data_IF_813590139472
#
_entry.id   IF_813590139472
#
_cell.length_a   1.000
_cell.length_b   1.000
_cell.length_c   1.000
_cell.angle_alpha   90.00
_cell.angle_beta   90.00
_cell.angle_gamma   90.00
#
_symmetry.space_group_name_H-M   'P 1'
#
loop_
_entity.id
_entity.type
_entity.pdbx_description
1 polymer ?
#
# COMPACT_ATOMS: atom_id res chain seq x y z
N UNK A 1 -4.77 12.24 19.40
CA UNK A 1 -6.02 12.67 18.17
C UNK A 1 -4.91 12.23 16.94
N UNK A 2 -5.63 10.87 16.78
CA UNK A 2 -5.37 9.86 15.79
C UNK A 2 -5.22 10.60 14.41
N UNK A 3 -4.44 9.99 13.87
CA UNK A 3 -3.82 10.18 12.34
C UNK A 3 -4.88 10.23 11.21
N UNK A 4 -5.88 9.48 11.50
CA UNK A 4 -7.27 9.53 10.93
C UNK A 4 -7.85 10.97 11.01
N UNK A 5 -8.72 11.18 12.26
CA UNK A 5 -8.85 12.75 12.28
C UNK A 5 -7.88 14.08 11.96
N UNK A 6 -6.80 13.62 12.01
CA UNK A 6 -6.03 14.74 11.11
C UNK A 6 -5.58 14.42 9.80
N UNK A 7 -5.71 13.54 8.82
CA UNK A 7 -5.64 13.57 7.65
C UNK A 7 -7.42 13.86 7.45
N UNK A 8 -8.64 13.29 7.66
CA UNK A 8 -9.63 13.48 7.05
C UNK A 8 -11.19 14.14 7.72
N UNK A 9 -10.17 14.91 9.37
CA UNK A 9 -10.79 15.37 9.85
C UNK A 9 -11.92 14.66 11.18
N UNK A 10 -12.28 15.40 12.05
CA UNK A 10 -13.38 14.81 12.56
C UNK A 10 -14.87 13.97 12.65
N UNK A 11 -14.96 13.74 11.70
CA UNK A 11 -16.59 13.46 10.85
C UNK A 11 -16.82 12.05 12.15
N UNK A 12 -17.32 12.42 13.25
CA UNK A 12 -17.99 11.13 13.94
C UNK A 12 -19.38 10.48 13.43
N UNK A 13 -19.15 9.86 12.33
CA UNK A 13 -20.06 9.24 11.89
C UNK A 13 -19.67 8.78 11.26
N UNK A 14 -19.04 7.18 12.38
CA UNK A 14 -19.09 5.90 12.18
C UNK A 14 -20.43 5.55 11.17
N UNK A 15 -19.77 4.86 10.24
CA UNK A 15 -19.99 4.28 8.61
C UNK A 15 -21.04 2.86 9.37
N UNK A 16 -21.97 3.59 9.42
CA UNK A 16 -23.41 2.64 10.39
C UNK A 16 -23.63 1.15 9.41
N UNK A 17 -23.28 0.82 8.22
CA UNK A 17 -23.26 -0.10 7.68
C UNK A 17 -22.56 -0.33 6.45
N UNK A 18 -21.74 -1.78 6.10
CA UNK A 18 -21.30 -1.69 4.57
C UNK A 18 -22.01 -1.51 3.27
N UNK A 19 -21.55 -0.46 2.72
CA UNK A 19 -22.27 0.28 1.31
C UNK A 19 -21.40 -0.69 0.04
N UNK A 20 -20.85 -1.93 0.31
CA UNK A 20 -20.34 -2.75 -0.56
C UNK A 20 -21.44 -3.93 -0.94
N UNK A 21 -21.59 -4.91 0.38
CA UNK A 21 -22.46 -5.92 0.26
C UNK A 21 -23.78 -5.65 -0.23
N UNK A 22 -24.38 -4.76 -0.80
CA UNK A 22 -25.28 -3.80 -1.24
C UNK A 22 -25.44 -3.71 -2.70
N UNK A 23 -24.12 -4.18 -3.19
CA UNK A 23 -23.64 -3.67 -4.87
C UNK A 23 -23.35 -4.97 -5.06
N UNK A 24 -22.77 -6.05 -4.47
CA UNK A 24 -22.57 -7.63 -4.90
C UNK A 24 -23.49 -8.32 -4.06
N UNK A 25 -23.59 -9.56 -3.71
CA UNK A 25 -24.07 -10.37 -2.95
C UNK A 25 -22.77 -11.09 -2.27
N UNK A 26 -23.42 -11.76 -1.03
CA UNK A 26 -22.25 -12.03 -0.30
C UNK A 26 -21.05 -12.96 -0.74
N UNK A 27 -22.06 -14.38 -1.52
CA UNK A 27 -21.71 -15.37 -2.39
C UNK A 27 -20.48 -14.43 -3.37
N UNK A 28 -20.56 -13.58 -4.37
CA UNK A 28 -19.96 -13.23 -5.04
C UNK A 28 -18.17 -12.91 -4.70
N UNK A 29 -18.21 -12.64 -3.27
CA UNK A 29 -16.98 -12.22 -2.49
C UNK A 29 -16.40 -13.38 -1.81
N UNK A 30 -17.00 -14.57 -1.32
CA UNK A 30 -16.80 -16.10 -1.51
C UNK A 30 -16.02 -16.45 -2.40
N UNK A 31 -16.53 -16.44 -3.62
CA UNK A 31 -15.88 -16.78 -4.32
C UNK A 31 -14.53 -16.41 -4.72
N UNK A 32 -14.71 -14.86 -4.84
CA UNK A 32 -13.41 -14.02 -5.79
C UNK A 32 -12.43 -14.51 -4.20
N UNK A 33 -12.81 -14.76 -2.98
CA UNK A 33 -11.82 -14.82 -2.06
C UNK A 33 -11.07 -16.22 -1.89
N UNK A 34 -11.64 -17.27 -2.33
CA UNK A 34 -11.67 -18.80 -2.64
C UNK A 34 -10.97 -18.62 -3.52
N UNK A 35 -10.79 -18.36 -4.79
CA UNK A 35 -9.85 -18.40 -6.00
C UNK A 35 -8.76 -17.58 -5.86
N UNK A 36 -8.59 -16.26 -5.07
CA UNK A 36 -7.35 -15.43 -4.63
C UNK A 36 -6.63 -16.48 -3.42
N UNK A 37 -7.27 -16.70 -2.56
CA UNK A 37 -6.20 -17.70 -1.89
C UNK A 37 -5.92 -18.95 -2.21
N UNK A 38 -6.50 -19.52 -3.50
CA UNK A 38 -5.84 -20.68 -4.51
C UNK A 38 -4.57 -20.59 -5.00
N UNK A 39 -5.23 -19.15 -5.66
CA UNK A 39 -3.97 -18.85 -6.52
C UNK A 39 -2.31 -18.58 -5.91
N UNK A 40 -2.64 -17.58 -4.84
CA UNK A 40 -2.02 -17.58 -3.65
C UNK A 40 -1.10 -18.96 -3.41
N UNK A 41 -2.03 -19.81 -2.92
CA UNK A 41 -0.90 -21.10 -2.38
C UNK A 41 -0.41 -21.44 -3.49
N UNK A 42 -0.76 -21.31 -4.75
CA UNK A 42 -0.39 -22.04 -6.44
C UNK A 42 1.12 -21.76 -6.46
N UNK A 43 1.33 -19.72 -6.13
CA UNK A 43 2.18 -19.17 -6.25
C UNK A 43 3.41 -19.81 -5.35
N UNK A 44 2.76 -19.18 -3.99
CA UNK A 44 3.74 -19.92 -2.91
C UNK A 44 4.72 -21.09 -2.77
N UNK A 45 3.92 -22.01 -3.71
CA UNK A 45 4.42 -23.26 -3.87
C UNK A 45 5.44 -23.19 -4.86
N UNK A 46 5.05 -22.36 -6.07
CA UNK A 46 5.88 -22.07 -7.36
C UNK A 46 7.51 -21.49 -6.82
N UNK A 47 7.29 -20.50 -5.65
CA UNK A 47 8.24 -19.52 -5.08
C UNK A 47 9.25 -21.06 -4.32
N UNK A 48 8.98 -21.66 -3.37
CA UNK A 48 9.49 -22.61 -2.84
C UNK A 48 10.13 -24.13 -3.68
N UNK A 49 9.26 -24.39 -5.14
CA UNK A 49 10.39 -25.08 -5.59
C UNK A 49 11.16 -24.04 -6.29
N UNK A 50 11.00 -22.68 -6.70
CA UNK A 50 12.30 -22.50 -7.42
C UNK A 50 13.72 -22.48 -6.41
N UNK A 51 13.02 -22.11 -4.73
CA UNK A 51 13.99 -22.09 -4.20
C UNK A 51 15.16 -23.28 -3.67
N UNK A 52 14.11 -24.20 -3.44
CA UNK A 52 14.29 -25.39 -3.43
C UNK A 52 15.18 -25.88 -4.68
N UNK A 53 14.99 -25.76 -5.84
CA UNK A 53 15.92 -26.14 -6.93
C UNK A 53 17.24 -24.78 -7.14
N UNK A 54 17.58 -24.20 -6.42
CA UNK A 54 18.65 -23.17 -6.05
C UNK A 54 18.23 -22.29 -7.26
N UNK A 55 17.04 -22.24 -7.84
CA UNK A 55 16.76 -21.08 -8.63
C UNK A 55 16.83 -19.66 -8.45
N UNK A 56 17.11 -18.71 -8.69
CA UNK A 56 16.64 -17.40 -8.61
C UNK A 56 15.02 -17.10 -8.44
N UNK A 57 14.36 -16.60 -7.47
CA UNK A 57 12.84 -16.23 -7.56
C UNK A 57 12.72 -14.75 -8.11
N UNK A 58 11.82 -14.72 -9.32
CA UNK A 58 11.69 -13.75 -9.80
C UNK A 58 11.01 -12.63 -9.15
N UNK A 59 11.29 -11.73 -9.49
CA UNK A 59 10.79 -10.13 -8.72
C UNK A 59 9.58 -10.63 -9.23
N UNK A 60 9.26 -10.62 -10.35
CA UNK A 60 6.96 -10.69 -10.85
C UNK A 60 6.77 -11.51 -9.71
N UNK A 61 7.16 -12.76 -9.38
CA UNK A 61 6.12 -13.78 -8.56
C UNK A 61 6.20 -13.24 -7.20
N UNK A 62 7.00 -12.34 -7.03
CA UNK A 62 6.35 -11.52 -5.56
C UNK A 62 5.95 -10.89 -5.63
N UNK A 63 5.79 -10.17 -6.80
CA UNK A 63 4.86 -8.88 -6.98
C UNK A 63 2.99 -9.26 -7.21
N UNK A 64 3.17 -10.78 -8.07
CA UNK A 64 2.18 -11.43 -8.27
C UNK A 64 1.19 -11.26 -6.62
N UNK A 65 2.48 -12.63 -6.19
CA UNK A 65 1.86 -12.49 -4.35
C UNK A 65 1.52 -11.34 -3.54
N UNK A 66 2.18 -9.98 -3.94
CA UNK A 66 1.78 -8.72 -3.31
C UNK A 66 0.09 -8.29 -3.47
N UNK A 67 0.23 -8.30 -4.87
CA UNK A 67 -0.78 -8.06 -5.95
C UNK A 67 -2.08 -8.90 -4.81
N UNK A 68 -1.89 -10.33 -4.92
CA UNK A 68 -3.21 -10.94 -4.86
C UNK A 68 -3.53 -10.41 -3.12
N UNK A 69 -2.58 -10.49 -2.51
CA UNK A 69 -2.59 -10.53 -0.95
C UNK A 69 -3.40 -9.01 -0.76
N UNK A 70 -3.18 -7.67 -1.66
CA UNK A 70 -3.70 -6.44 -1.62
C UNK A 70 -5.24 -6.93 -2.01
N UNK A 71 -5.64 -7.40 -3.13
CA UNK A 71 -6.71 -8.35 -3.36
C UNK A 71 -7.68 -8.64 -2.23
N UNK A 72 -7.31 -9.85 -1.04
CA UNK A 72 -7.69 -10.29 -0.18
C UNK A 72 -8.18 -9.31 0.61
N UNK A 73 -7.37 -8.39 1.36
CA UNK A 73 -7.43 -7.29 1.79
C UNK A 73 -8.80 -6.68 1.57
N UNK A 74 -8.89 -6.16 0.51
CA UNK A 74 -10.16 -5.67 -0.43
C UNK A 74 -11.25 -6.33 -0.17
N UNK A 75 -11.31 -7.31 -0.55
CA UNK A 75 -12.26 -8.75 -0.60
C UNK A 75 -12.72 -8.57 0.59
N UNK A 76 -11.79 -8.98 1.77
CA UNK A 76 -12.41 -9.18 3.05
C UNK A 76 -13.05 -7.89 3.55
N UNK A 77 -12.61 -6.29 3.57
CA UNK A 77 -12.53 -5.37 3.76
C UNK A 77 -14.39 -5.35 3.10
N UNK A 78 -14.41 -5.73 1.90
CA UNK A 78 -16.16 -5.55 1.78
C UNK A 78 -17.00 -7.06 2.00
N UNK A 79 -16.41 -7.75 2.88
CA UNK A 79 -17.52 -8.67 3.96
C UNK A 79 -16.95 -8.51 4.99
N UNK A 80 -16.91 -7.23 5.57
CA UNK A 80 -16.47 -6.53 6.72
C UNK A 80 -15.95 -6.92 8.17
N UNK A 81 -14.71 -7.37 7.25
CA UNK A 81 -13.53 -8.13 8.13
C UNK A 81 -13.34 -6.66 8.91
N UNK A 82 -12.47 -7.57 9.80
CA UNK A 82 -12.02 -5.81 11.23
C UNK A 82 -10.92 -4.84 10.53
N UNK A 83 -10.49 -4.13 10.86
CA UNK A 83 -9.24 -3.69 11.11
C UNK A 83 -7.99 -4.51 11.31
N UNK A 84 -8.62 -4.70 12.48
CA UNK A 84 -7.19 -6.12 12.88
C UNK A 84 -6.92 -7.14 11.81
N UNK A 85 -8.18 -7.48 11.43
CA UNK A 85 -7.56 -8.63 10.44
C UNK A 85 -7.45 -7.89 8.76
N UNK A 86 -7.43 -7.63 8.51
CA UNK A 86 -7.53 -6.63 7.49
C UNK A 86 -5.47 -6.39 7.81
N UNK A 87 -5.32 -6.13 8.98
CA UNK A 87 -3.75 -5.33 9.24
C UNK A 87 -2.67 -6.64 9.34
N UNK A 88 -3.30 -7.62 9.95
CA UNK A 88 -2.43 -9.27 10.10
C UNK A 88 -1.93 -9.65 8.47
N UNK A 89 -3.63 -9.07 7.74
CA UNK A 89 -2.90 -9.65 6.78
C UNK A 89 -1.98 -8.81 5.55
N UNK A 90 -2.18 -7.63 5.81
CA UNK A 90 -1.32 -6.69 5.22
C UNK A 90 0.39 -7.15 5.63
N UNK A 91 0.45 -7.70 6.81
CA UNK A 91 1.57 -7.51 7.94
C UNK A 91 2.28 -8.65 6.99
N UNK A 92 1.76 -9.68 7.10
CA UNK A 92 2.13 -11.37 6.69
C UNK A 92 2.85 -11.17 5.05
N UNK A 93 1.96 -9.89 4.31
CA UNK A 93 2.31 -10.15 2.85
C UNK A 93 3.07 -9.00 2.25
N UNK A 94 3.46 -7.79 4.00
CA UNK A 94 4.90 -7.31 3.54
C UNK A 94 5.98 -7.34 2.80
N UNK A 95 6.59 -8.97 3.39
CA UNK A 95 7.79 -9.14 2.92
C UNK A 95 8.01 -9.25 1.34
N UNK A 96 6.26 -10.10 0.80
CA UNK A 96 6.60 -10.16 -1.25
C UNK A 96 6.60 -8.92 -1.88
N UNK A 97 5.92 -7.60 -1.27
CA UNK A 97 6.28 -6.45 -1.73
C UNK A 97 7.82 -5.64 -1.72
N UNK A 98 8.46 -6.09 -0.52
CA UNK A 98 9.90 -5.60 -0.23
C UNK A 98 10.77 -7.02 -1.18
N UNK A 99 10.07 -8.10 -1.72
CA UNK A 99 10.89 -8.59 -2.41
C UNK A 99 11.00 -8.34 -3.84
N UNK A 100 9.20 -8.06 -4.27
CA UNK A 100 9.07 -7.40 -5.90
C UNK A 100 9.69 -6.25 -6.11
N UNK A 101 11.37 -6.01 -5.73
CA UNK A 101 11.63 -4.33 -5.45
C UNK A 101 11.99 -4.65 -6.97
N UNK A 102 11.62 -3.46 -7.99
CA UNK A 102 12.19 -3.66 -9.59
C UNK A 102 12.45 -1.60 -9.85
N UNK A 103 13.45 -1.22 -9.94
CA UNK A 103 13.59 -0.27 -10.20
C UNK A 103 13.96 0.15 -11.51
N UNK A 104 13.85 -0.84 -12.62
CA UNK A 104 13.57 -0.47 -14.17
C UNK A 104 12.48 -0.45 -14.58
N UNK A 105 11.49 -0.75 -13.63
CA UNK A 105 9.74 -0.81 -13.94
C UNK A 105 9.39 0.08 -12.89
N UNK A 106 9.47 0.80 -12.31
CA UNK A 106 8.99 1.43 -11.23
C UNK A 106 7.19 1.35 -11.16
N UNK A 107 6.49 0.89 -10.44
CA UNK A 107 5.31 0.51 -10.23
C UNK A 107 4.73 1.48 -9.52
N UNK A 108 4.67 2.81 -9.73
CA UNK A 108 3.89 4.16 -8.76
C UNK A 108 2.71 3.89 -8.39
N UNK A 109 1.77 3.20 -9.21
CA UNK A 109 0.32 3.03 -8.60
C UNK A 109 0.13 1.71 -7.51
N UNK A 110 0.99 1.30 -7.84
CA UNK A 110 1.41 -0.03 -6.69
C UNK A 110 1.93 0.19 -5.17
N UNK A 111 3.06 0.80 -5.66
CA UNK A 111 3.89 1.70 -4.04
C UNK A 111 2.34 2.90 -3.75
N UNK A 112 2.02 3.80 -4.21
CA UNK A 112 1.31 4.63 -3.35
C UNK A 112 0.10 3.45 -2.87
N UNK A 113 -0.92 2.77 -3.67
CA UNK A 113 -1.53 2.13 -3.27
C UNK A 113 -1.04 1.16 -1.76
N UNK A 114 0.32 0.02 -1.83
CA UNK A 114 0.43 -0.50 -0.74
C UNK A 114 0.77 1.15 0.53
N UNK A 115 1.68 1.61 0.29
CA UNK A 115 1.94 2.81 1.54
C UNK A 115 0.65 3.77 1.65
N UNK A 116 -0.31 3.53 1.11
CA UNK A 116 -1.76 4.29 1.72
C UNK A 116 -2.45 3.14 2.29
N UNK A 117 -2.46 1.80 2.23
CA UNK A 117 -3.21 0.78 2.94
C UNK A 117 -2.40 1.02 4.16
N UNK A 118 -1.00 0.71 4.18
CA UNK A 118 -0.43 0.63 5.17
C UNK A 118 -0.47 1.83 6.28
N UNK A 119 -0.86 3.09 6.29
CA UNK A 119 -1.25 4.16 6.64
C UNK A 119 -2.67 4.15 7.24
N UNK A 120 -3.32 3.25 6.21
CA UNK A 120 -4.78 3.31 6.38
C UNK A 120 -5.27 2.41 7.30
N UNK A 121 -4.45 0.42 7.39
CA UNK A 121 -4.31 0.04 8.47
C UNK A 121 -3.57 0.69 10.00
N UNK A 122 -3.01 1.57 9.86
CA UNK A 122 -2.25 1.75 10.97
C UNK A 122 -1.14 0.57 11.28
N UNK A 123 -0.42 0.37 10.87
CA UNK A 123 1.08 -0.73 10.93
C UNK A 123 2.01 0.01 12.31
N UNK A 124 2.49 -1.05 12.28
CA UNK A 124 3.57 -0.43 13.38
C UNK A 124 4.71 0.21 13.06
N UNK A 125 4.61 1.03 13.11
CA UNK A 125 6.21 1.90 12.97
C UNK A 125 7.15 1.50 12.26
N UNK A 126 7.68 -0.11 12.75
CA UNK A 126 9.00 -0.87 12.05
C UNK A 126 8.56 -1.03 10.81
N UNK A 127 7.19 -1.35 10.97
CA UNK A 127 6.90 -2.19 9.57
C UNK A 127 6.77 -0.39 8.35
N UNK A 128 6.14 0.71 8.91
CA UNK A 128 6.24 2.08 8.25
C UNK A 128 7.79 2.62 7.32
N UNK A 129 8.47 2.34 8.87
CA UNK A 129 10.18 2.43 7.88
C UNK A 129 10.40 1.39 7.07
N UNK A 130 9.96 0.25 6.80
CA UNK A 130 10.19 -0.41 5.55
C UNK A 130 9.75 -0.22 4.15
N UNK A 131 8.58 0.70 4.35
CA UNK A 131 8.24 1.40 3.56
C UNK A 131 8.75 2.61 3.18
N UNK A 132 9.09 3.31 4.24
CA UNK A 132 10.03 4.97 3.85
C UNK A 132 11.68 3.97 2.99
N UNK A 133 12.34 2.92 3.74
CA UNK A 133 13.00 2.92 2.62
C UNK A 133 13.54 2.12 1.99
N UNK A 134 11.99 1.63 1.22
CA UNK A 134 11.36 1.16 -0.06
C UNK A 134 11.48 2.16 -1.13
N UNK A 135 10.83 3.40 -0.67
CA UNK A 135 10.41 4.40 -1.39
C UNK A 135 11.67 5.19 -1.62
N UNK A 136 12.39 5.16 -0.70
CA UNK A 136 13.90 5.70 -0.46
C UNK A 136 14.81 5.19 -1.58
N UNK A 137 14.97 3.71 -1.65
CA UNK A 137 15.41 3.13 -2.34
C UNK A 137 15.40 3.23 -4.16
N UNK A 138 14.21 3.23 -4.23
CA UNK A 138 13.26 3.72 -5.12
C UNK A 138 13.38 5.11 -6.21
N UNK A 139 13.30 5.96 -5.21
CA UNK A 139 14.19 7.58 -5.51
C UNK A 139 15.63 7.27 -6.02
N UNK A 140 16.20 6.41 -5.28
CA UNK A 140 18.02 6.12 -5.66
C UNK A 140 18.34 5.43 -6.68
N UNK A 141 17.81 4.79 -6.81
CA UNK A 141 17.66 3.65 -7.98
C UNK A 141 16.84 3.54 -9.07
N UNK A 142 16.21 4.24 -9.07
CA UNK A 142 14.84 4.11 -10.63
C UNK A 142 16.15 4.89 -11.76
N UNK A 143 15.34 4.43 -12.99
CA UNK A 143 15.10 5.75 -14.06
C UNK A 143 14.34 7.03 -14.26
N UNK A 144 14.93 8.48 -14.09
CA UNK A 144 14.08 9.53 -14.09
C UNK A 144 13.29 9.67 -14.72
N UNK A 145 13.30 9.02 -16.26
CA UNK A 145 12.16 8.98 -16.97
C UNK A 145 10.74 7.88 -16.89
N UNK A 146 10.93 7.22 -15.49
CA UNK A 146 10.04 6.19 -15.48
C UNK A 146 9.39 6.23 -14.07
N UNK A 147 10.24 7.27 -12.97
CA UNK A 147 10.22 7.35 -12.25
C UNK A 147 10.70 8.93 -11.31
N UNK A 148 9.12 9.66 -11.15
CA UNK A 148 9.74 10.73 -9.92
C UNK A 148 9.62 10.70 -8.63
N UNK A 149 10.42 11.12 -7.75
CA UNK A 149 9.93 11.50 -6.32
C UNK A 149 8.73 12.41 -6.31
N UNK A 150 7.74 11.19 -5.64
CA UNK A 150 6.85 12.07 -5.86
C UNK A 150 6.12 12.56 -4.27
N UNK A 151 5.94 14.03 -3.97
CA UNK A 151 5.33 15.06 -2.75
C UNK A 151 4.10 13.96 -1.89
N UNK A 152 3.17 12.96 -2.90
CA UNK A 152 2.31 12.60 -2.00
C UNK A 152 2.70 11.57 -1.30
N UNK A 153 3.48 10.94 -1.74
CA UNK A 153 4.09 9.13 -0.81
C UNK A 153 4.73 9.63 0.05
N UNK A 154 5.49 10.99 -0.38
CA UNK A 154 6.73 11.36 0.89
C UNK A 154 5.79 12.00 1.80
N UNK A 155 4.95 12.86 1.59
CA UNK A 155 3.28 13.49 2.64
C UNK A 155 3.21 12.14 3.71
N UNK A 156 2.50 11.01 2.55
CA UNK A 156 1.80 9.68 3.51
C UNK A 156 3.14 9.12 4.62
N UNK A 157 3.93 9.04 3.81
CA UNK A 157 5.16 8.29 4.57
C UNK A 157 5.63 9.04 5.87
N UNK A 158 5.85 10.69 5.97
CA UNK A 158 6.12 11.34 6.69
C UNK A 158 5.16 11.39 7.78
N UNK A 159 3.90 11.04 7.35
CA UNK A 159 2.45 12.01 8.20
C UNK A 159 2.75 11.04 9.64
N UNK A 160 3.50 9.99 9.98
CA UNK A 160 3.60 9.31 11.60
C UNK A 160 5.14 9.62 12.20
N UNK A 161 6.31 10.56 11.28
CA UNK A 161 7.06 10.86 12.01
C UNK A 161 7.06 12.66 12.48
N UNK A 162 7.61 12.68 13.64
CA UNK A 162 8.19 13.98 13.86
C UNK A 162 8.92 15.01 13.22
N UNK A 163 8.82 15.95 13.08
CA UNK A 163 9.84 16.38 12.26
C UNK A 163 11.16 16.14 12.22
N UNK A 164 12.09 15.85 13.41
CA UNK A 164 13.35 15.70 13.26
C UNK A 164 13.59 14.22 12.94
N UNK A 165 12.25 13.37 12.38
CA UNK A 165 12.54 12.13 12.32
C UNK A 165 12.17 11.95 10.78
N UNK A 166 11.41 12.73 9.83
CA UNK A 166 11.11 13.15 8.73
C UNK A 166 12.12 12.51 7.81
N UNK A 167 12.03 11.54 7.05
CA UNK A 167 13.05 11.91 5.84
C UNK A 167 12.59 11.57 4.15
N UNK A 168 13.73 12.27 3.48
CA UNK A 168 13.32 13.22 2.04
C UNK A 168 12.23 13.74 1.97
N UNK A 169 12.23 14.72 1.35
CA UNK A 169 11.38 15.37 0.58
C UNK A 169 10.85 15.76 -0.91
N UNK A 170 10.41 15.24 -1.55
CA UNK A 170 9.55 15.59 -3.43
C UNK A 170 8.94 16.70 -3.35
N UNK A 171 9.16 17.56 -3.97
CA UNK A 171 8.85 19.03 -4.04
C UNK A 171 7.71 18.63 -4.84
N UNK A 172 7.58 18.05 -5.77
CA UNK A 172 6.84 17.82 -6.84
C UNK A 172 5.91 16.56 -6.97
N UNK A 173 4.59 16.58 -7.55
CA UNK A 173 3.25 15.63 -7.45
C UNK A 173 3.87 14.72 -8.69
N UNK A 174 3.99 13.70 -9.06
CA UNK A 174 4.05 12.33 -10.26
C UNK A 174 2.64 12.54 -10.88
N UNK A 175 1.49 13.56 -10.30
CA UNK A 175 0.47 13.37 -11.35
C UNK A 175 -0.18 14.92 -10.70
N UNK A 176 0.36 15.98 -10.93
CA UNK A 176 -0.06 17.07 -10.93
C UNK A 176 -1.55 17.42 -10.83
N UNK A 177 -2.32 17.10 -11.91
CA UNK A 177 -3.74 17.30 -12.56
C UNK A 177 -4.58 16.57 -11.72
N UNK A 178 -3.99 15.20 -11.09
CA UNK A 178 -5.18 14.52 -10.16
C UNK A 178 -5.38 14.74 -9.17
N UNK A 179 -4.03 15.68 -8.13
CA UNK A 179 -3.58 16.30 -7.11
C UNK A 179 -4.04 17.35 -7.10
N UNK A 180 -4.45 18.08 -8.06
CA UNK A 180 -4.23 20.08 -7.76
C UNK A 180 -5.03 20.67 -6.47
N UNK A 181 -5.86 19.61 -6.19
CA UNK A 181 -6.25 20.01 -4.92
C UNK A 181 -5.97 20.00 -3.47
N UNK A 182 -4.78 18.78 -3.74
CA UNK A 182 -4.03 18.82 -2.36
C UNK A 182 -2.84 19.86 -2.36
N UNK A 183 -2.28 20.22 -3.78
CA UNK A 183 -1.53 21.04 -3.11
C UNK A 183 -1.80 22.62 -2.61
N UNK A 184 -3.51 23.17 -3.06
CA UNK A 184 -3.61 24.59 -2.99
C UNK A 184 -4.26 24.85 -1.55
N UNK A 185 -3.99 23.79 -0.70
CA UNK A 185 -4.42 23.23 0.83
C UNK A 185 -3.16 23.70 1.52
N UNK A 186 -2.36 23.19 1.29
CA UNK A 186 -0.59 23.70 1.40
C UNK A 186 -0.34 25.17 1.14
N UNK A 187 -0.61 25.81 0.77
CA UNK A 187 -0.33 27.94 0.56
C UNK A 187 -1.12 28.63 1.08
N UNK A 188 -2.79 27.78 2.02
CA UNK A 188 -3.67 28.25 2.59
C UNK A 188 -3.22 28.69 3.97
N UNK A 189 -1.93 27.57 4.52
CA UNK A 189 -1.75 27.84 5.77
C UNK A 189 -1.05 28.77 5.94
N UNK A 190 -0.04 29.81 5.37
CA UNK A 190 1.03 30.21 4.96
C UNK A 190 0.45 31.61 5.26
N UNK A 191 -0.25 32.24 5.67
CA UNK A 191 -0.51 33.36 6.07
C UNK A 191 -0.76 34.12 7.53
#
# INVERSE_FOLDING_TARGET
MGLFDAIFGSSKKEQEKPIRDKLKDRKHFEKWLKNTLQEIAEDEISILKAKESGNEVSTFLYYVLDDRNVDVIQIKYSMDASIIELREIYMDSLEYFRLSFEPEEPMYFEILNRVSLGILLNIPDENLMQLVDYVQRMDEEAKPADWTPDLLLWFLLNSRLKDNEKRAHAQKLAFPRLYTRIVQGNTSHRQ
#
